data_IF_309287629773
#
_entry.id   IF_309287629773
#
_cell.length_a   1.000
_cell.length_b   1.000
_cell.length_c   1.000
_cell.angle_alpha   90.00
_cell.angle_beta   90.00
_cell.angle_gamma   90.00
#
_symmetry.space_group_name_H-M   'P 1'
#
loop_
_entity.id
_entity.type
_entity.pdbx_description
1 polymer ?
#
# COMPACT_ATOMS: atom_id res chain seq x y z
N UNK A 1 -85.30 -22.19 11.60
CA UNK A 1 -84.44 -21.98 10.59
C UNK A 1 -84.24 -20.51 10.31
N UNK A 2 -84.88 -19.69 10.50
CA UNK A 2 -84.74 -18.21 9.55
C UNK A 2 -83.59 -17.49 10.61
N UNK A 3 -83.45 -17.55 11.81
CA UNK A 3 -82.59 -17.63 13.16
C UNK A 3 -80.96 -17.76 12.73
N UNK A 4 -81.21 -18.89 13.00
CA UNK A 4 -79.54 -19.49 12.58
C UNK A 4 -79.40 -18.89 10.92
N UNK A 5 -79.80 -18.95 9.90
CA UNK A 5 -79.45 -18.49 8.79
C UNK A 5 -79.03 -16.81 8.97
N UNK A 6 -79.49 -16.48 9.38
CA UNK A 6 -79.38 -14.77 9.20
C UNK A 6 -78.20 -14.86 10.37
N UNK A 7 -77.99 -15.59 11.28
CA UNK A 7 -76.33 -15.49 12.23
C UNK A 7 -75.47 -15.78 11.45
N UNK A 8 -75.66 -16.83 10.77
CA UNK A 8 -74.79 -17.64 9.84
C UNK A 8 -74.08 -16.49 8.43
N UNK A 9 -75.19 -16.01 7.98
CA UNK A 9 -74.98 -14.92 6.64
C UNK A 9 -74.64 -13.42 7.37
N UNK A 10 -74.45 -13.50 8.94
CA UNK A 10 -74.13 -12.05 9.15
C UNK A 10 -71.99 -12.48 9.46
N UNK A 11 -72.72 -13.53 10.55
CA UNK A 11 -70.77 -14.11 10.57
C UNK A 11 -70.33 -14.48 9.25
N UNK A 12 -70.58 -14.63 7.91
CA UNK A 12 -70.06 -14.76 6.73
C UNK A 12 -69.38 -13.46 6.19
N UNK A 13 -70.30 -12.37 6.39
CA UNK A 13 -70.19 -11.38 5.92
C UNK A 13 -69.07 -10.37 6.74
N UNK A 14 -69.18 -10.93 8.22
CA UNK A 14 -67.87 -10.21 9.36
C UNK A 14 -66.24 -10.77 9.00
N UNK A 15 -67.06 -12.34 8.49
CA UNK A 15 -65.22 -12.99 7.82
C UNK A 15 -64.79 -12.50 6.62
N UNK A 16 -65.69 -12.00 5.77
CA UNK A 16 -65.15 -11.20 4.43
C UNK A 16 -64.87 -10.01 4.62
N UNK A 17 -65.19 -9.17 5.42
CA UNK A 17 -64.75 -7.69 5.96
C UNK A 17 -63.41 -7.90 6.61
N UNK A 18 -63.12 -9.19 7.62
CA UNK A 18 -62.15 -9.18 8.08
C UNK A 18 -60.82 -9.56 7.02
N UNK A 19 -61.10 -10.40 5.89
CA UNK A 19 -60.34 -10.74 5.14
C UNK A 19 -59.93 -9.94 4.20
N UNK A 20 -60.76 -8.75 3.80
CA UNK A 20 -60.78 -7.57 3.34
C UNK A 20 -59.79 -6.64 4.06
N UNK A 21 -60.04 -6.48 5.43
CA UNK A 21 -58.66 -5.82 6.15
C UNK A 21 -57.64 -6.06 6.63
N UNK A 22 -57.27 -7.36 6.48
CA UNK A 22 -56.32 -8.48 6.48
C UNK A 22 -55.58 -8.43 5.30
N UNK A 23 -56.51 -8.16 3.79
CA UNK A 23 -55.48 -8.05 2.82
C UNK A 23 -55.10 -6.91 2.51
N UNK A 24 -55.97 -5.54 3.28
CA UNK A 24 -55.08 -3.84 2.99
C UNK A 24 -54.37 -4.13 3.94
N UNK A 25 -54.39 -4.14 5.02
CA UNK A 25 -53.27 -4.53 6.42
C UNK A 25 -51.65 -5.06 5.87
N UNK A 26 -51.92 -5.79 5.15
CA UNK A 26 -50.81 -6.96 4.26
C UNK A 26 -50.15 -6.26 3.12
N UNK A 27 -51.45 -5.24 2.19
CA UNK A 27 -50.84 -4.48 0.92
C UNK A 27 -50.38 -3.38 1.68
N UNK A 28 -50.44 -2.87 2.74
CA UNK A 28 -49.87 -1.33 3.43
C UNK A 28 -48.53 -1.90 3.79
N UNK A 29 -48.67 -3.36 4.42
CA UNK A 29 -47.46 -3.69 5.55
C UNK A 29 -46.04 -3.94 4.40
N UNK A 30 -47.05 -4.33 3.02
CA UNK A 30 -45.63 -4.63 2.28
C UNK A 30 -45.48 -3.92 0.90
N UNK A 31 -45.67 -2.51 1.48
CA UNK A 31 -45.32 -1.41 0.31
C UNK A 31 -45.78 -1.68 -1.47
N UNK A 32 -47.04 -2.38 -1.18
CA UNK A 32 -48.18 -2.92 -2.41
C UNK A 32 -47.17 -4.18 -2.76
N UNK A 33 -46.46 -4.79 -2.29
CA UNK A 33 -46.32 -6.09 -2.63
C UNK A 33 -46.30 -7.08 -1.98
N UNK A 34 -47.43 -7.42 -1.48
CA UNK A 34 -47.80 -8.98 -0.27
C UNK A 34 -47.04 -9.99 -1.01
N UNK A 35 -46.73 -10.53 -1.88
CA UNK A 35 -46.66 -11.70 -1.97
C UNK A 35 -44.68 -11.92 -1.87
N UNK A 36 -44.05 -10.65 -1.86
CA UNK A 36 -42.42 -10.19 -2.13
C UNK A 36 -42.71 -10.38 -0.20
N UNK A 37 -43.14 -9.55 0.40
CA UNK A 37 -43.47 -9.78 1.82
C UNK A 37 -43.18 -10.75 2.09
N UNK A 38 -44.38 -11.91 2.32
CA UNK A 38 -44.77 -13.16 3.20
C UNK A 38 -43.71 -14.17 2.59
N UNK A 39 -42.78 -13.53 1.51
CA UNK A 39 -41.49 -14.91 1.04
C UNK A 39 -40.39 -14.12 1.67
N UNK A 40 -40.72 -12.94 1.65
CA UNK A 40 -39.53 -12.85 3.13
C UNK A 40 -39.22 -12.76 4.48
N UNK A 41 -40.91 -12.72 5.20
CA UNK A 41 -41.01 -13.04 5.85
C UNK A 41 -40.77 -14.65 6.60
N UNK A 42 -40.92 -15.59 5.45
CA UNK A 42 -40.65 -16.84 5.90
C UNK A 42 -39.22 -17.03 5.57
N UNK A 43 -38.00 -16.48 5.22
CA UNK A 43 -37.07 -16.26 5.08
C UNK A 43 -36.56 -16.15 6.34
N UNK A 44 -37.02 -14.54 6.71
CA UNK A 44 -36.48 -14.66 7.85
C UNK A 44 -36.63 -16.13 8.93
N UNK A 45 -37.89 -16.12 8.91
CA UNK A 45 -38.29 -17.30 9.79
C UNK A 45 -37.07 -18.56 9.93
N UNK A 46 -36.75 -18.76 8.57
CA UNK A 46 -35.82 -19.68 8.30
C UNK A 46 -34.27 -19.40 8.98
N UNK A 47 -33.77 -18.14 8.13
CA UNK A 47 -32.70 -17.63 8.70
C UNK A 47 -32.59 -17.80 10.33
N UNK A 48 -33.48 -17.31 11.26
CA UNK A 48 -33.29 -17.30 12.38
C UNK A 48 -33.46 -18.80 13.22
N UNK A 49 -33.84 -19.72 12.31
CA UNK A 49 -33.58 -21.45 12.72
C UNK A 49 -32.32 -21.53 12.83
N UNK A 50 -31.12 -20.97 11.84
CA UNK A 50 -29.84 -21.06 11.19
C UNK A 50 -29.07 -20.11 11.40
N UNK A 51 -29.52 -19.24 12.57
CA UNK A 51 -28.51 -18.44 13.25
C UNK A 51 -27.00 -18.45 13.70
N UNK A 52 -27.21 -19.90 14.59
CA UNK A 52 -25.82 -20.49 13.89
C UNK A 52 -25.08 -21.01 13.09
N UNK A 53 -25.71 -21.11 12.09
CA UNK A 53 -24.69 -21.26 10.42
C UNK A 53 -24.46 -19.96 9.73
N UNK A 54 -25.22 -18.83 10.39
CA UNK A 54 -24.54 -17.80 9.90
C UNK A 54 -23.08 -16.71 10.60
N UNK A 55 -23.41 -17.14 12.01
CA UNK A 55 -22.59 -16.75 13.05
C UNK A 55 -21.08 -17.57 12.89
N UNK A 56 -21.24 -18.49 11.89
CA UNK A 56 -20.34 -19.72 11.98
C UNK A 56 -19.54 -19.27 11.03
N UNK A 57 -17.85 -18.94 10.72
CA UNK A 57 -16.73 -19.15 9.83
C UNK A 57 -16.56 -20.71 9.19
N UNK A 58 -16.17 -20.53 8.08
CA UNK A 58 -16.13 -22.15 7.55
C UNK A 58 -14.61 -22.53 7.35
N UNK A 59 -13.91 -21.78 8.05
CA UNK A 59 -12.47 -22.16 8.65
C UNK A 59 -11.75 -21.56 9.45
N UNK A 60 -10.97 -22.19 10.19
CA UNK A 60 -9.52 -21.24 10.06
C UNK A 60 -8.43 -20.42 10.01
N UNK A 61 -8.63 -20.85 8.53
CA UNK A 61 -7.85 -20.24 7.67
C UNK A 61 -8.17 -18.91 7.43
N UNK A 62 -6.87 -17.71 7.78
CA UNK A 62 -7.30 -16.18 7.41
C UNK A 62 -6.11 -15.73 6.71
N UNK A 63 -5.97 -16.68 5.47
CA UNK A 63 -5.68 -16.19 4.51
C UNK A 63 -6.46 -15.52 3.58
N UNK A 64 -5.78 -14.46 3.25
CA UNK A 64 -6.69 -13.99 2.10
C UNK A 64 -6.87 -13.97 1.00
N UNK A 65 -7.85 -14.52 0.32
CA UNK A 65 -8.61 -15.19 -0.40
C UNK A 65 -8.77 -13.94 -2.17
N UNK A 66 -8.30 -13.88 -3.35
CA UNK A 66 -9.17 -12.96 -4.23
C UNK A 66 -10.39 -13.05 -5.09
N UNK A 67 -11.22 -12.47 -4.53
CA UNK A 67 -12.65 -12.80 -4.54
C UNK A 67 -13.14 -11.33 -5.58
N UNK A 68 -13.89 -12.03 -7.03
CA UNK A 68 -14.04 -10.63 -7.75
C UNK A 68 -15.45 -10.94 -8.41
N UNK A 69 -16.35 -9.81 -8.12
CA UNK A 69 -17.49 -9.75 -8.44
C UNK A 69 -17.37 -9.00 -9.96
N UNK A 70 -17.90 -9.15 -10.91
CA UNK A 70 -18.53 -8.41 -11.94
C UNK A 70 -19.81 -7.75 -12.34
N UNK A 71 -19.23 -6.40 -13.01
CA UNK A 71 -20.34 -5.85 -13.42
C UNK A 71 -21.45 -6.89 -13.76
N UNK A 72 -22.84 -6.74 -13.12
CA UNK A 72 -23.85 -7.56 -13.73
C UNK A 72 -24.17 -8.54 -12.83
N UNK A 73 -23.04 -8.92 -12.48
CA UNK A 73 -23.28 -10.70 -11.39
C UNK A 73 -24.16 -10.38 -10.33
N UNK A 74 -25.12 -11.49 -10.46
CA UNK A 74 -26.56 -11.55 -9.33
C UNK A 74 -26.33 -12.17 -8.24
N UNK A 75 -26.80 -11.73 -7.07
CA UNK A 75 -26.43 -12.31 -5.85
C UNK A 75 -26.00 -13.69 -5.83
N UNK A 76 -27.10 -14.26 -6.41
CA UNK A 76 -26.88 -16.04 -6.52
C UNK A 76 -25.55 -16.44 -7.39
N UNK A 77 -24.75 -15.67 -8.56
CA UNK A 77 -23.59 -16.06 -9.21
C UNK A 77 -22.51 -15.64 -7.83
N UNK A 78 -22.93 -14.50 -7.00
CA UNK A 78 -21.74 -13.85 -6.36
C UNK A 78 -21.34 -15.13 -5.40
N UNK A 79 -22.48 -15.76 -5.09
CA UNK A 79 -23.26 -16.94 -4.01
C UNK A 79 -22.46 -18.36 -4.16
N UNK A 80 -22.59 -18.13 -5.27
CA UNK A 80 -22.26 -19.69 -5.71
C UNK A 80 -20.48 -19.62 -6.11
N UNK A 81 -20.15 -18.76 -6.30
CA UNK A 81 -18.52 -18.12 -6.80
C UNK A 81 -18.15 -18.10 -5.19
N UNK A 82 -18.46 -17.80 -3.95
CA UNK A 82 -18.26 -17.86 -2.48
C UNK A 82 -17.71 -19.39 -2.28
N UNK A 83 -18.85 -20.29 -2.97
CA UNK A 83 -19.28 -21.49 -2.36
C UNK A 83 -18.13 -22.30 -3.08
N UNK A 84 -17.55 -21.89 -4.32
CA UNK A 84 -16.89 -22.82 -4.94
C UNK A 84 -15.53 -22.15 -4.65
N UNK A 85 -15.26 -21.54 -4.10
CA UNK A 85 -14.15 -20.85 -3.40
C UNK A 85 -13.89 -21.07 -1.85
N UNK A 86 -14.37 -22.14 -1.77
CA UNK A 86 -14.49 -21.88 -0.15
C UNK A 86 -14.54 -21.33 0.88
N UNK A 87 -15.22 -20.43 0.58
CA UNK A 87 -15.47 -19.04 1.22
C UNK A 87 -16.60 -19.16 2.41
N UNK A 88 -17.89 -19.95 1.85
CA UNK A 88 -19.01 -20.43 2.22
C UNK A 88 -19.41 -21.63 2.27
N UNK A 89 -20.61 -22.14 3.18
CA UNK A 89 -20.64 -23.27 3.68
C UNK A 89 -21.84 -23.66 2.78
N UNK A 90 -22.57 -22.41 2.47
CA UNK A 90 -24.43 -22.81 1.64
C UNK A 90 -24.58 -21.30 0.86
N UNK A 91 -24.54 -22.00 -0.59
CA UNK A 91 -24.45 -20.59 -1.26
C UNK A 91 -26.29 -20.22 -0.98
N UNK A 92 -27.37 -20.86 -0.91
CA UNK A 92 -28.79 -19.95 -0.37
C UNK A 92 -28.83 -19.03 0.54
N UNK A 93 -28.25 -19.62 1.71
CA UNK A 93 -28.04 -19.18 2.86
C UNK A 93 -27.63 -17.66 2.75
N UNK A 94 -25.98 -17.55 2.24
CA UNK A 94 -26.38 -16.23 1.69
C UNK A 94 -27.08 -15.50 0.91
N UNK A 95 -27.66 -15.79 0.09
CA UNK A 95 -28.59 -14.88 -0.88
C UNK A 95 -30.25 -14.82 -0.26
N UNK A 96 -30.50 -15.63 0.94
CA UNK A 96 -31.60 -15.24 1.79
C UNK A 96 -31.42 -14.44 3.03
N UNK A 97 -30.08 -14.30 3.39
CA UNK A 97 -29.35 -13.80 4.25
C UNK A 97 -29.10 -11.90 3.38
N UNK A 98 -28.53 -11.74 2.25
CA UNK A 98 -28.47 -10.57 1.76
C UNK A 98 -30.40 -10.40 1.67
N UNK A 99 -31.13 -10.59 0.86
CA UNK A 99 -32.43 -10.31 0.51
C UNK A 99 -32.91 -10.49 1.80
N UNK A 100 -33.01 -10.61 2.99
CA UNK A 100 -33.93 -10.58 4.21
C UNK A 100 -32.75 -9.28 4.78
N UNK A 101 -31.86 -8.76 4.58
CA UNK A 101 -30.99 -7.54 5.12
C UNK A 101 -31.12 -6.29 3.91
N UNK A 102 -31.94 -7.08 3.13
CA UNK A 102 -32.06 -5.81 2.13
C UNK A 102 -30.74 -5.26 1.20
N UNK A 103 -29.87 -6.20 1.02
CA UNK A 103 -28.34 -6.03 0.56
C UNK A 103 -28.01 -6.48 -0.69
N UNK A 104 -29.21 -7.26 -1.01
CA UNK A 104 -29.42 -8.30 -2.51
C UNK A 104 -29.17 -7.51 -4.11
N UNK A 105 -29.18 -5.87 -3.78
CA UNK A 105 -29.36 -4.90 -4.69
C UNK A 105 -27.97 -4.34 -4.58
N UNK A 106 -26.99 -4.33 -3.17
CA UNK A 106 -26.02 -3.58 -3.10
C UNK A 106 -25.21 -3.74 -2.96
N UNK A 107 -24.71 -4.81 -3.32
CA UNK A 107 -23.40 -5.96 -4.23
C UNK A 107 -22.58 -4.76 -5.13
N UNK A 108 -21.46 -4.35 -4.68
CA UNK A 108 -20.55 -4.17 -5.72
C UNK A 108 -19.59 -4.56 -6.01
N UNK A 109 -19.45 -4.09 -7.41
CA UNK A 109 -18.82 -4.84 -8.98
C UNK A 109 -16.99 -4.34 -8.03
N UNK A 110 -15.94 -5.36 -7.97
CA UNK A 110 -14.62 -4.95 -7.64
C UNK A 110 -13.79 -6.10 -7.35
N UNK A 111 -12.99 -6.29 -6.76
CA UNK A 111 -12.14 -7.33 -6.19
C UNK A 111 -12.04 -7.12 -4.73
N UNK A 112 -12.18 -7.95 -4.00
CA UNK A 112 -12.49 -8.20 -2.27
C UNK A 112 -11.34 -9.08 -1.68
N UNK A 113 -10.96 -9.14 -0.68
CA UNK A 113 -9.81 -10.02 -0.02
C UNK A 113 -10.55 -10.38 0.79
N UNK A 114 -10.99 -11.80 1.05
CA UNK A 114 -12.09 -12.64 1.66
C UNK A 114 -10.81 -13.68 2.68
N UNK A 115 -11.48 -14.07 3.23
CA UNK A 115 -10.59 -15.74 4.07
C UNK A 115 -11.98 -16.58 5.29
N UNK A 116 -11.47 -17.69 5.40
CA UNK A 116 -12.43 -18.87 6.01
C UNK A 116 -12.66 -18.15 7.09
N UNK A 117 -12.61 -17.22 7.70
CA UNK A 117 -12.36 -16.99 9.62
C UNK A 117 -13.88 -16.12 9.54
N UNK A 118 -13.71 -15.29 7.84
CA UNK A 118 -15.33 -14.57 8.24
C UNK A 118 -16.76 -15.22 8.54
N UNK A 119 -17.69 -14.42 8.95
CA UNK A 119 -19.15 -14.90 8.95
C UNK A 119 -19.90 -14.51 7.73
N UNK A 120 -20.98 -15.11 7.01
CA UNK A 120 -21.71 -14.66 6.23
C UNK A 120 -22.30 -13.50 6.51
N UNK A 121 -22.52 -12.93 7.82
CA UNK A 121 -22.68 -11.26 7.83
C UNK A 121 -21.36 -10.46 7.09
N UNK A 122 -19.98 -10.95 8.08
CA UNK A 122 -18.85 -10.37 7.84
C UNK A 122 -18.97 -10.06 5.99
N UNK A 123 -18.66 -11.18 5.26
CA UNK A 123 -18.84 -11.24 3.61
C UNK A 123 -19.84 -10.46 3.27
N UNK A 124 -20.62 -10.04 3.49
CA UNK A 124 -21.79 -10.08 3.06
C UNK A 124 -21.71 -7.92 3.38
N UNK A 125 -21.03 -7.63 4.25
CA UNK A 125 -21.01 -6.75 4.58
C UNK A 125 -19.23 -5.79 3.86
N UNK A 126 -18.57 -6.32 3.52
CA UNK A 126 -17.52 -6.47 2.93
C UNK A 126 -18.06 -6.01 1.34
N UNK A 127 -18.31 -6.79 0.68
CA UNK A 127 -19.26 -7.26 -0.03
C UNK A 127 -20.06 -5.72 -1.23
N UNK A 128 -20.56 -5.10 -0.65
CA UNK A 128 -21.59 -4.19 -0.14
C UNK A 128 -20.48 -2.65 -0.45
N UNK A 129 -19.18 -2.27 -0.17
CA UNK A 129 -18.30 -1.58 0.00
C UNK A 129 -16.98 -1.57 -0.62
N UNK A 130 -17.04 -0.74 -1.96
CA UNK A 130 -15.84 -0.99 -2.83
C UNK A 130 -14.61 -0.42 -2.42
N UNK A 131 -14.70 0.34 -0.89
CA UNK A 131 -13.65 0.82 -0.59
C UNK A 131 -13.01 0.08 0.76
N UNK A 132 -13.62 -1.44 0.32
CA UNK A 132 -12.92 -2.69 1.06
C UNK A 132 -11.98 -3.43 0.24
N UNK A 133 -12.29 -2.91 -1.00
CA UNK A 133 -11.14 -3.68 -2.51
C UNK A 133 -10.24 -2.96 -2.99
N UNK A 134 -9.20 -2.96 -1.74
CA UNK A 134 -7.85 -1.95 -1.61
C UNK A 134 -6.83 -2.79 -1.19
N UNK A 135 -5.53 -2.87 -1.84
CA UNK A 135 -4.28 -2.99 -1.13
C UNK A 135 -3.68 -1.92 -0.60
N UNK A 136 -3.55 -2.29 0.58
CA UNK A 136 -2.63 -1.77 1.17
C UNK A 136 -1.61 -1.52 1.01
N UNK A 137 -0.27 -1.06 0.88
CA UNK A 137 0.74 -1.33 0.62
C UNK A 137 1.67 -0.04 1.30
N UNK A 138 2.60 -0.22 2.11
CA UNK A 138 3.88 0.11 2.76
C UNK A 138 5.25 0.18 2.09
N UNK A 139 6.00 1.43 1.32
CA UNK A 139 6.97 1.65 0.89
C UNK A 139 7.80 2.31 1.99
N UNK A 140 8.79 1.83 2.61
CA UNK A 140 9.42 2.34 4.19
C UNK A 140 10.66 2.89 3.28
N UNK A 141 11.17 4.20 4.02
CA UNK A 141 11.99 4.95 3.98
C UNK A 141 13.79 4.49 3.85
N UNK A 142 14.21 4.61 3.13
CA UNK A 142 15.65 4.24 2.98
C UNK A 142 15.64 2.78 1.76
N UNK A 143 14.31 2.21 1.60
CA UNK A 143 14.32 1.04 0.98
C UNK A 143 14.79 1.18 -0.46
N UNK A 144 15.38 -0.36 -1.22
CA UNK A 144 16.24 -0.41 -2.14
C UNK A 144 14.54 -1.14 -3.15
N UNK A 145 14.91 -0.53 -4.62
CA UNK A 145 14.10 -1.67 -5.64
C UNK A 145 13.96 -2.95 -5.25
N UNK A 146 15.17 -3.76 -4.71
CA UNK A 146 14.48 -5.52 -4.41
C UNK A 146 13.79 -5.19 -3.54
N UNK A 147 13.63 -5.01 -2.39
CA UNK A 147 13.15 -4.82 -1.07
C UNK A 147 11.71 -4.11 -1.34
N UNK A 148 11.52 -3.38 -1.91
CA UNK A 148 10.57 -3.20 -2.97
C UNK A 148 9.85 -4.50 -3.33
N UNK A 149 10.33 -4.90 -3.82
CA UNK A 149 9.63 -6.26 -4.91
C UNK A 149 9.47 -7.36 -4.06
N UNK A 150 10.27 -7.82 -2.97
CA UNK A 150 10.02 -8.21 -1.94
C UNK A 150 8.82 -8.48 -1.21
N UNK A 151 8.49 -7.14 -0.58
CA UNK A 151 7.29 -6.62 -0.23
C UNK A 151 5.70 -6.97 -1.12
N UNK A 152 5.90 -6.31 -2.61
CA UNK A 152 4.86 -6.85 -3.12
C UNK A 152 4.85 -8.63 -3.10
N UNK A 153 6.21 -9.42 -3.48
CA UNK A 153 5.77 -11.12 -2.65
C UNK A 153 5.44 -11.03 -1.50
N UNK A 154 5.65 -10.85 -0.59
CA UNK A 154 5.11 -10.85 1.42
C UNK A 154 3.77 -10.18 1.19
N UNK A 155 3.36 -9.79 0.65
CA UNK A 155 2.11 -9.06 0.42
C UNK A 155 1.14 -10.07 0.31
N UNK A 156 1.49 -10.82 -0.70
CA UNK A 156 1.07 -11.65 -1.74
C UNK A 156 -1.07 -10.97 -1.88
N UNK A 157 -1.20 -10.17 -2.49
CA UNK A 157 -2.27 -9.81 -3.25
C UNK A 157 -2.41 -8.85 -4.30
N UNK A 158 -1.58 -8.63 -4.84
CA UNK A 158 -0.79 -8.07 -5.98
C UNK A 158 -1.31 -9.14 -7.51
N UNK A 159 -1.85 -8.85 -8.19
CA UNK A 159 -2.10 -9.49 -9.42
C UNK A 159 -0.69 -9.68 -10.64
N UNK A 160 0.75 -9.45 -9.76
CA UNK A 160 1.54 -9.59 -10.39
C UNK A 160 2.95 -9.98 -9.41
N UNK A 161 3.99 -10.20 -9.39
CA UNK A 161 5.56 -10.86 -8.92
C UNK A 161 6.04 -9.70 -8.86
N UNK A 162 6.91 -9.86 -7.52
CA UNK A 162 8.60 -8.84 -7.41
C UNK A 162 9.24 -8.89 -8.45
N UNK A 163 9.33 -10.17 -9.29
CA UNK A 163 9.96 -9.87 -9.97
C UNK A 163 9.35 -9.28 -11.91
N UNK A 164 8.16 -9.16 -11.95
CA UNK A 164 7.17 -8.28 -12.68
C UNK A 164 7.90 -6.89 -12.13
N UNK A 165 7.55 -6.76 -11.01
CA UNK A 165 7.93 -4.98 -10.90
C UNK A 165 9.30 -4.96 -11.14
N UNK A 166 10.33 -5.90 -11.09
CA UNK A 166 11.74 -5.75 -10.95
C UNK A 166 12.07 -5.43 -12.61
N UNK A 167 11.16 -6.09 -13.49
CA UNK A 167 11.80 -5.75 -14.64
C UNK A 167 10.89 -4.19 -15.35
N UNK A 168 9.90 -3.99 -14.80
CA UNK A 168 9.42 -2.47 -14.79
C UNK A 168 10.32 -1.49 -14.19
N UNK A 169 11.09 -2.28 -13.09
CA UNK A 169 11.58 -0.93 -12.19
C UNK A 169 13.11 -1.03 -12.97
N UNK A 170 13.85 -1.77 -13.23
CA UNK A 170 15.39 -1.72 -13.83
C UNK A 170 14.97 -1.21 -15.65
N UNK A 171 13.69 -1.34 -15.93
CA UNK A 171 13.69 -0.50 -17.64
C UNK A 171 13.92 0.83 -17.43
N UNK A 172 13.65 1.52 -15.69
CA UNK A 172 13.66 2.96 -15.60
C UNK A 172 12.58 3.84 -16.16
N UNK A 173 13.47 4.92 -16.85
CA UNK A 173 12.98 6.08 -17.46
C UNK A 173 12.62 6.12 -19.01
N UNK A 174 12.91 4.90 -19.60
CA UNK A 174 12.79 4.43 -20.74
C UNK A 174 11.56 4.79 -21.85
N UNK A 175 10.45 4.34 -20.86
CA UNK A 175 9.04 5.26 -21.38
C UNK A 175 9.17 6.12 -20.65
N UNK A 176 9.84 7.28 -20.03
CA UNK A 176 9.25 8.40 -19.49
C UNK A 176 9.99 9.49 -19.67
N UNK A 177 10.15 9.87 -20.89
CA UNK A 177 11.56 10.30 -21.42
C UNK A 177 11.29 12.06 -20.81
N UNK A 178 9.81 12.38 -20.85
CA UNK A 178 9.27 14.00 -20.28
C UNK A 178 9.79 14.09 -18.73
N UNK A 179 9.53 12.68 -17.74
CA UNK A 179 9.63 12.52 -16.41
C UNK A 179 11.39 12.98 -16.34
N UNK A 180 11.73 12.04 -17.13
CA UNK A 180 13.59 11.65 -16.70
C UNK A 180 14.03 13.24 -16.94
N UNK A 181 13.97 13.88 -17.99
CA UNK A 181 14.03 15.61 -18.67
C UNK A 181 13.92 16.45 -17.54
N UNK A 182 12.38 16.03 -17.24
CA UNK A 182 12.14 17.37 -15.99
C UNK A 182 13.44 17.29 -14.71
N UNK A 183 13.45 16.05 -14.56
CA UNK A 183 13.94 16.01 -12.75
C UNK A 183 15.59 15.84 -13.65
N UNK A 184 15.97 15.66 -14.88
CA UNK A 184 17.27 15.48 -14.60
C UNK A 184 17.76 14.44 -14.93
N UNK A 185 17.25 13.00 -14.74
CA UNK A 185 17.44 12.03 -14.73
C UNK A 185 18.08 11.55 -16.23
N UNK A 186 19.35 10.09 -15.95
CA UNK A 186 19.43 9.46 -17.21
C UNK A 186 18.62 8.85 -17.40
N UNK A 187 18.33 8.78 -18.75
CA UNK A 187 17.04 7.69 -19.43
C UNK A 187 17.77 6.03 -19.33
N UNK A 188 19.15 6.01 -19.07
CA UNK A 188 19.51 4.43 -18.58
C UNK A 188 19.19 4.40 -17.36
N UNK A 189 19.26 5.28 -16.26
CA UNK A 189 18.57 5.43 -14.82
C UNK A 189 17.91 4.17 -14.50
N UNK A 190 17.60 3.47 -13.28
CA UNK A 190 16.81 2.85 -13.04
C UNK A 190 15.93 3.41 -12.20
N UNK A 191 14.30 2.62 -11.42
CA UNK A 191 13.77 3.54 -10.47
C UNK A 191 14.16 3.60 -9.11
N UNK A 192 15.54 3.78 -8.75
CA UNK A 192 15.90 3.66 -7.42
C UNK A 192 16.07 5.00 -7.01
N UNK A 193 15.19 5.40 -5.61
CA UNK A 193 15.69 6.85 -5.47
C UNK A 193 14.40 7.50 -5.66
N UNK A 194 13.19 7.08 -6.42
CA UNK A 194 12.29 7.19 -6.67
C UNK A 194 10.90 7.04 -6.53
N UNK A 195 10.92 5.47 -6.11
CA UNK A 195 9.96 4.95 -5.19
C UNK A 195 9.58 5.44 -4.22
N UNK A 196 8.57 6.37 -4.14
CA UNK A 196 8.42 7.77 -3.14
C UNK A 196 8.05 6.84 -1.48
N UNK A 197 8.45 6.73 -0.60
CA UNK A 197 8.14 6.34 0.89
C UNK A 197 6.72 6.75 1.27
N UNK A 198 5.28 6.01 1.29
CA UNK A 198 4.36 6.36 1.59
C UNK A 198 3.78 5.23 2.11
N UNK A 199 2.70 4.94 2.59
CA UNK A 199 1.57 4.26 2.87
C UNK A 199 0.58 4.39 1.44
N UNK A 200 0.03 3.41 0.52
CA UNK A 200 -0.58 3.50 -0.69
C UNK A 200 -1.51 2.78 -0.29
N UNK A 201 -2.95 3.27 -0.37
CA UNK A 201 -4.03 2.28 -1.04
C UNK A 201 -4.59 2.27 -2.57
N UNK A 202 -4.15 1.01 -3.02
CA UNK A 202 -4.28 0.36 -4.10
C UNK A 202 -5.30 0.13 -4.58
N UNK A 203 -5.82 -0.36 -5.95
CA UNK A 203 -6.93 -0.66 -6.63
C UNK A 203 -6.61 -2.17 -6.57
N UNK A 204 -7.11 -3.48 -6.50
CA UNK A 204 -7.00 -4.67 -6.23
C UNK A 204 -6.17 -5.01 -7.82
N UNK A 205 -7.01 -4.31 -9.02
CA UNK A 205 -6.37 -4.60 -10.56
C UNK A 205 -5.23 -3.96 -10.60
N UNK A 206 -4.43 -3.18 -9.76
CA UNK A 206 -3.42 -2.49 -10.32
C UNK A 206 -2.07 -3.52 -10.80
N UNK A 207 -1.50 -3.12 -12.06
CA UNK A 207 -0.45 -3.73 -12.59
C UNK A 207 0.79 -3.38 -12.25
N UNK A 208 1.72 -4.07 -12.21
CA UNK A 208 3.39 -3.91 -12.09
C UNK A 208 3.80 -2.27 -12.86
N UNK A 209 3.29 -1.41 -13.74
CA UNK A 209 3.35 -0.54 -14.60
C UNK A 209 2.45 0.60 -13.82
N UNK A 210 1.20 0.14 -13.29
CA UNK A 210 0.15 1.42 -12.69
C UNK A 210 0.77 1.44 -11.62
N UNK A 211 1.48 0.28 -10.26
CA UNK A 211 1.84 0.96 -9.24
C UNK A 211 3.48 1.81 -9.52
N UNK A 212 4.02 1.49 -10.38
CA UNK A 212 5.15 2.29 -10.93
C UNK A 212 4.72 3.88 -11.20
N UNK A 213 3.56 4.02 -11.84
CA UNK A 213 3.18 5.25 -12.04
C UNK A 213 2.71 6.18 -10.83
N UNK A 214 2.12 5.36 -10.07
CA UNK A 214 1.65 6.02 -8.53
C UNK A 214 2.40 6.42 -7.81
N UNK A 215 3.48 5.69 -8.14
CA UNK A 215 4.81 5.64 -6.94
C UNK A 215 5.18 7.28 -7.71
N UNK A 216 5.61 7.39 -8.99
CA UNK A 216 6.30 8.47 -9.77
C UNK A 216 5.31 9.77 -9.60
N UNK A 217 4.03 9.50 -9.39
CA UNK A 217 3.25 10.41 -9.45
C UNK A 217 3.26 11.15 -7.76
N UNK A 218 3.20 10.20 -7.17
CA UNK A 218 3.46 10.85 -5.42
C UNK A 218 4.79 10.99 -5.40
N UNK A 219 5.89 11.32 -5.78
CA UNK A 219 7.20 11.22 -6.20
C UNK A 219 7.18 13.04 -6.34
N UNK A 220 6.13 13.15 -7.60
CA UNK A 220 6.53 14.55 -8.32
C UNK A 220 5.49 15.39 -7.63
N UNK A 221 4.76 14.65 -6.46
CA UNK A 221 3.55 15.92 -5.61
C UNK A 221 4.45 16.19 -3.89
N UNK A 222 5.32 15.34 -3.97
CA UNK A 222 6.39 15.44 -2.78
C UNK A 222 7.55 16.52 -3.07
N UNK A 223 7.76 15.77 -4.41
CA UNK A 223 9.09 17.11 -5.17
C UNK A 223 8.86 17.78 -5.87
N UNK A 224 8.13 19.05 -5.35
CA UNK A 224 6.62 19.94 -6.33
C UNK A 224 7.91 20.61 -7.01
N UNK A 225 7.24 21.64 -7.79
CA UNK A 225 7.94 22.83 -8.45
C UNK A 225 8.74 23.95 -7.90
N UNK A 226 8.84 24.29 -6.17
CA UNK A 226 9.32 24.81 -5.74
C UNK A 226 10.59 24.43 -5.22
N UNK A 227 10.86 22.89 -5.06
CA UNK A 227 11.88 21.94 -4.61
C UNK A 227 13.04 21.88 -5.75
N UNK A 228 12.11 21.91 -6.76
CA UNK A 228 12.79 21.63 -8.44
C UNK A 228 13.72 22.82 -8.60
N UNK A 229 12.83 24.59 -8.57
CA UNK A 229 13.75 25.45 -8.77
C UNK A 229 14.84 25.54 -7.87
N UNK A 230 14.69 25.21 -6.77
CA UNK A 230 15.48 25.98 -5.64
C UNK A 230 16.78 24.93 -6.07
N UNK A 231 16.70 23.38 -6.02
CA UNK A 231 17.68 22.84 -6.77
C UNK A 231 18.52 23.22 -7.63
N UNK A 232 17.77 23.73 -8.81
CA UNK A 232 18.13 24.47 -10.25
C UNK A 232 18.95 25.19 -9.85
N UNK A 233 18.55 26.17 -8.76
CA UNK A 233 19.14 27.64 -8.79
C UNK A 233 20.66 27.34 -7.96
N UNK A 234 20.70 26.33 -7.60
CA UNK A 234 22.25 26.18 -6.52
C UNK A 234 22.94 25.35 -7.79
N UNK A 235 22.56 25.20 -8.98
CA UNK A 235 23.27 24.48 -9.67
C UNK A 235 22.88 22.57 -9.92
N UNK A 236 22.16 22.31 -8.99
CA UNK A 236 22.09 20.60 -8.74
C UNK A 236 20.92 20.26 -9.11
N UNK A 237 21.22 19.24 -10.49
CA UNK A 237 19.69 18.61 -10.98
C UNK A 237 18.96 17.98 -9.67
N UNK A 238 18.10 17.31 -9.97
CA UNK A 238 16.84 16.91 -9.09
C UNK A 238 17.53 15.42 -8.99
N UNK A 239 18.38 14.94 -10.07
CA UNK A 239 18.98 13.63 -10.02
C UNK A 239 20.17 13.75 -8.78
N UNK A 240 21.03 14.61 -8.75
CA UNK A 240 21.87 14.76 -8.16
C UNK A 240 21.88 14.98 -6.79
N UNK A 241 20.38 15.48 -6.09
CA UNK A 241 19.97 15.59 -4.89
C UNK A 241 19.50 14.47 -4.51
N UNK A 242 18.44 13.66 -5.12
CA UNK A 242 18.04 12.47 -4.74
C UNK A 242 19.25 11.62 -4.86
N UNK A 243 20.59 11.51 -5.28
CA UNK A 243 21.06 10.42 -5.44
C UNK A 243 22.06 10.97 -3.87
N UNK A 244 22.23 11.94 -3.73
CA UNK A 244 23.33 12.52 -2.33
C UNK A 244 21.98 12.21 -1.33
N UNK A 245 20.38 12.43 -1.27
CA UNK A 245 19.70 12.25 -0.47
C UNK A 245 19.41 11.32 0.04
N UNK A 246 19.48 10.08 -0.75
CA UNK A 246 19.69 8.58 -0.62
C UNK A 246 20.55 7.97 0.50
N UNK A 247 21.56 8.60 0.25
CA UNK A 247 23.27 8.47 1.08
C UNK A 247 22.52 8.55 2.54
N UNK A 248 22.06 10.66 2.45
CA UNK A 248 21.87 11.04 3.64
C UNK A 248 21.17 9.70 4.34
N UNK A 249 19.83 9.66 4.19
CA UNK A 249 19.11 8.68 3.95
C UNK A 249 19.14 7.48 5.15
N UNK A 250 20.45 7.10 4.68
CA UNK A 250 21.24 5.92 4.92
C UNK A 250 22.09 5.68 6.35
N UNK A 251 22.82 7.41 6.34
CA UNK A 251 23.09 7.78 7.55
C UNK A 251 22.60 7.96 8.69
N UNK A 252 21.70 9.63 8.50
CA UNK A 252 20.92 9.47 9.56
C UNK A 252 19.94 8.61 10.35
N UNK A 253 19.65 8.31 11.64
CA UNK A 253 19.05 7.73 12.92
C UNK A 253 17.79 8.76 12.73
N UNK A 254 18.09 10.14 12.79
CA UNK A 254 17.32 11.26 13.21
C UNK A 254 17.42 12.36 12.62
N UNK A 255 15.86 12.50 11.55
CA UNK A 255 15.82 13.23 10.67
C UNK A 255 16.46 15.02 10.64
N UNK A 256 16.29 15.20 11.91
CA UNK A 256 17.05 17.15 12.08
C UNK A 256 18.27 16.81 11.69
N UNK A 257 19.33 15.97 11.91
CA UNK A 257 20.60 15.62 11.36
C UNK A 257 20.87 15.67 9.96
N UNK A 258 19.45 15.94 8.85
CA UNK A 258 19.81 15.40 7.32
C UNK A 258 20.45 16.59 6.98
N UNK A 259 20.03 17.70 7.16
CA UNK A 259 20.87 19.16 6.55
C UNK A 259 21.92 18.98 7.04
N UNK A 260 22.82 18.96 8.24
CA UNK A 260 24.14 19.14 8.84
C UNK A 260 24.72 17.55 7.87
N UNK A 261 23.99 16.77 7.92
CA UNK A 261 24.77 15.52 6.81
C UNK A 261 24.80 16.00 5.44
N UNK A 262 24.05 16.41 5.24
CA UNK A 262 23.58 16.67 3.49
C UNK A 262 24.84 17.86 3.42
N UNK A 263 25.31 18.93 4.58
CA UNK A 263 26.18 20.06 4.59
C UNK A 263 28.05 19.26 4.24
N UNK A 264 28.30 18.80 5.31
CA UNK A 264 29.53 17.77 5.24
C UNK A 264 29.94 17.04 4.05
N UNK A 265 28.74 16.51 3.34
CA UNK A 265 28.78 15.96 1.73
C UNK A 265 29.05 16.72 1.17
N UNK A 266 28.52 18.07 1.00
CA UNK A 266 28.54 19.10 0.14
C UNK A 266 29.64 19.23 0.27
N UNK A 267 30.16 20.04 1.35
CA UNK A 267 31.62 20.40 1.40
C UNK A 267 32.55 19.81 1.16
N UNK A 268 32.75 18.15 1.09
CA UNK A 268 33.37 17.21 0.66
C UNK A 268 33.59 17.37 -0.79
N UNK A 269 32.58 17.44 -1.34
CA UNK A 269 32.22 17.24 -2.95
C UNK A 269 32.92 18.65 -3.92
N UNK A 270 32.40 19.83 -2.87
CA UNK A 270 33.13 21.62 -2.92
C UNK A 270 34.73 21.47 -3.15
N UNK A 271 35.49 20.60 -2.53
CA UNK A 271 36.75 20.27 -2.27
C UNK A 271 37.34 19.47 -3.21
N UNK A 272 36.71 18.43 -3.49
CA UNK A 272 36.94 17.18 -4.48
C UNK A 272 37.44 15.89 -3.34
N UNK A 273 36.58 16.08 -2.14
CA UNK A 273 37.01 15.11 -1.23
C UNK A 273 35.82 13.66 -1.38
N UNK A 274 36.42 12.37 -1.51
CA UNK A 274 35.81 11.52 -1.57
C UNK A 274 34.28 11.78 -0.48
N UNK A 275 33.43 11.35 -0.58
CA UNK A 275 32.34 11.08 0.17
C UNK A 275 32.45 10.36 1.46
N UNK A 276 32.95 9.03 1.12
CA UNK A 276 33.50 7.88 1.80
C UNK A 276 32.17 7.26 2.92
N UNK A 277 31.23 6.89 2.62
CA UNK A 277 29.89 6.84 2.68
C UNK A 277 29.69 5.17 2.81
N UNK A 278 29.26 4.52 3.82
CA UNK A 278 29.54 3.33 3.97
C UNK A 278 28.10 2.74 3.31
N UNK A 279 27.37 3.09 3.62
CA UNK A 279 25.68 2.80 2.44
C UNK A 279 26.08 2.66 1.15
N UNK A 280 27.12 3.37 0.37
CA UNK A 280 27.45 2.91 -0.94
C UNK A 280 28.17 1.89 -1.12
N UNK A 281 28.94 1.39 -0.04
CA UNK A 281 29.82 0.29 -0.04
C UNK A 281 28.41 -1.10 0.49
N UNK A 282 27.85 -0.82 1.08
CA UNK A 282 26.78 -1.99 1.28
C UNK A 282 25.97 -2.39 0.24
N UNK A 283 25.70 -0.85 -0.49
CA UNK A 283 24.56 -0.85 -1.80
C UNK A 283 25.89 -1.73 -3.01
N UNK A 284 27.02 -1.67 -3.49
CA UNK A 284 27.55 -2.28 -4.33
C UNK A 284 28.28 -3.88 -3.59
N UNK A 285 27.76 -4.26 -3.03
CA UNK A 285 27.29 -5.79 -2.27
C UNK A 285 26.56 -6.21 -2.53
N UNK A 286 25.61 -5.65 -3.20
CA UNK A 286 24.08 -6.11 -2.94
C UNK A 286 23.91 -7.25 -2.02
N UNK A 287 23.39 -8.11 -2.34
CA UNK A 287 22.95 -8.88 -1.21
C UNK A 287 23.67 -10.15 -1.35
N UNK A 288 24.85 -10.40 -1.16
CA UNK A 288 25.81 -11.03 -1.36
C UNK A 288 26.16 -11.49 0.04
N UNK A 289 25.58 -11.36 1.00
CA UNK A 289 25.37 -11.66 2.51
C UNK A 289 24.43 -12.34 2.93
N UNK A 290 23.58 -12.41 2.20
CA UNK A 290 22.01 -12.53 2.98
C UNK A 290 21.39 -11.90 3.33
N UNK A 291 21.91 -10.40 3.05
CA UNK A 291 20.83 -8.95 3.14
C UNK A 291 20.94 -8.13 2.40
N UNK A 292 20.32 -7.18 2.20
CA UNK A 292 20.88 -5.94 1.42
C UNK A 292 21.39 -5.02 1.58
N UNK A 293 21.63 -4.76 3.26
CA UNK A 293 22.26 -3.99 3.76
C UNK A 293 23.25 -4.28 4.37
N UNK A 294 24.05 -5.00 4.34
CA UNK A 294 25.16 -6.18 5.00
C UNK A 294 26.43 -5.37 6.08
N UNK A 295 26.76 -6.27 6.89
CA UNK A 295 27.62 -5.23 7.39
C UNK A 295 28.83 -5.05 7.23
N UNK A 296 29.45 -3.79 6.81
CA UNK A 296 30.57 -4.45 5.89
C UNK A 296 32.12 -4.06 7.20
N UNK A 297 33.20 -4.55 6.47
CA UNK A 297 34.42 -4.41 7.14
C UNK A 297 35.45 -3.60 6.33
N UNK A 298 36.86 -3.16 6.77
CA UNK A 298 37.30 -2.05 6.55
C UNK A 298 37.95 -2.96 5.14
N UNK A 299 38.43 -3.73 4.53
CA UNK A 299 38.35 -4.51 3.62
C UNK A 299 37.55 -4.32 2.45
N UNK A 300 36.24 -4.26 2.94
CA UNK A 300 35.21 -3.74 1.91
C UNK A 300 35.20 -2.56 1.02
N UNK A 301 35.62 -1.81 1.71
CA UNK A 301 36.42 0.20 1.60
C UNK A 301 36.92 0.09 0.22
N UNK A 302 37.77 -0.99 0.12
CA UNK A 302 39.07 -1.39 -1.31
C UNK A 302 38.73 -2.01 -1.97
N UNK A 303 37.64 -3.26 -1.79
CA UNK A 303 37.63 -4.60 -2.55
C UNK A 303 36.72 -4.10 -3.14
N UNK A 304 35.39 -3.65 -2.97
CA UNK A 304 34.25 -3.63 -3.28
C UNK A 304 34.26 -3.02 -4.46
N UNK A 305 34.69 -3.44 -5.65
CA UNK A 305 34.48 -2.92 -7.30
C UNK A 305 33.20 -2.68 -7.75
N UNK A 306 32.88 -1.42 -7.16
CA UNK A 306 31.34 -0.72 -7.42
C UNK A 306 31.43 0.26 -8.18
N UNK A 307 30.74 0.95 -9.00
CA UNK A 307 30.93 2.78 -9.49
C UNK A 307 30.29 3.14 -8.57
N UNK A 308 29.25 2.70 -7.49
CA UNK A 308 29.05 3.66 -6.26
C UNK A 308 29.70 3.49 -4.93
N UNK A 309 30.81 2.90 -4.78
CA UNK A 309 31.34 2.93 -3.81
C UNK A 309 32.62 4.25 -3.86
N UNK A 310 31.96 4.83 -2.93
CA UNK A 310 32.26 6.43 -2.75
C UNK A 310 33.79 6.78 -1.88
N UNK A 311 34.41 5.58 -1.30
CA UNK A 311 35.64 5.34 -0.68
C UNK A 311 36.76 5.23 -2.00
N UNK A 312 36.70 4.69 -3.07
CA UNK A 312 37.18 4.62 -4.40
C UNK A 312 36.86 5.79 -5.15
N UNK A 313 35.69 5.91 -5.69
CA UNK A 313 35.28 6.93 -6.78
C UNK A 313 34.72 8.53 -6.42
N UNK A 314 35.63 9.31 -6.82
CA UNK A 314 35.19 10.82 -6.16
C UNK A 314 34.08 11.18 -6.45
N UNK A 315 33.64 12.17 -6.28
CA UNK A 315 31.71 12.89 -6.64
C UNK A 315 31.13 11.82 -5.98
N UNK A 316 29.68 12.17 -6.95
CA UNK A 316 28.76 11.56 -6.17
C UNK A 316 28.66 10.19 -6.85
N UNK A 317 28.01 9.15 -6.73
CA UNK A 317 28.03 7.92 -7.57
C UNK A 317 26.97 7.96 -8.67
N UNK A 318 26.68 7.18 -9.37
CA UNK A 318 25.86 7.27 -11.04
C UNK A 318 24.48 7.23 -10.50
N UNK A 319 23.60 7.52 -9.26
CA UNK A 319 22.53 7.44 -8.69
C UNK A 319 22.37 7.03 -7.80
N UNK A 320 21.23 7.02 -7.16
CA UNK A 320 20.70 7.12 -5.75
C UNK A 320 20.76 5.35 -5.30
N UNK A 321 21.21 5.23 -3.73
CA UNK A 321 20.84 3.95 -3.45
C UNK A 321 19.85 3.29 -2.58
N UNK A 322 18.56 4.35 -2.32
CA UNK A 322 17.66 3.60 -1.81
C UNK A 322 16.00 4.87 -2.41
N UNK A 323 15.62 4.70 -1.59
CA UNK A 323 14.19 5.67 -1.70
C UNK A 323 14.30 6.87 -0.46
N UNK A 324 14.86 8.00 -0.72
CA UNK A 324 14.95 9.09 0.67
C UNK A 324 13.61 9.25 1.05
N UNK A 325 13.40 9.76 2.32
CA UNK A 325 12.18 10.46 2.96
C UNK A 325 12.47 11.99 2.14
N UNK A 326 11.30 12.68 2.21
CA UNK A 326 11.11 14.03 1.90
C UNK A 326 12.48 14.84 3.02
N UNK A 327 12.46 14.29 3.92
CA UNK A 327 13.25 15.37 5.25
C UNK A 327 14.64 15.15 4.47
N UNK A 328 15.21 13.74 3.84
CA UNK A 328 16.36 13.75 3.37
C UNK A 328 16.92 14.63 2.35
N UNK A 329 15.94 14.48 1.21
CA UNK A 329 15.85 15.50 -0.05
C UNK A 329 15.59 16.61 0.15
N UNK A 330 15.01 17.35 1.17
CA UNK A 330 15.08 18.71 1.66
C UNK A 330 16.42 19.23 2.75
N UNK A 331 17.09 18.04 2.94
CA UNK A 331 17.96 18.41 3.95
C UNK A 331 19.25 18.43 2.93
N UNK A 332 18.85 17.94 1.62
CA UNK A 332 20.26 18.38 0.66
C UNK A 332 19.86 19.28 0.02
N UNK A 333 18.45 19.58 -0.45
CA UNK A 333 18.51 21.00 -0.92
C UNK A 333 18.78 22.22 0.24
N UNK A 334 18.08 22.33 1.25
CA UNK A 334 18.49 23.56 2.09
C UNK A 334 19.30 22.67 3.10
N UNK A 335 20.23 22.45 3.08
CA UNK A 335 21.74 22.15 3.98
C UNK A 335 21.69 23.18 5.29
N UNK A 336 22.09 22.67 6.28
CA UNK A 336 22.52 23.70 7.50
C UNK A 336 23.93 24.28 6.99
N UNK A 337 24.32 25.38 7.00
CA UNK A 337 25.57 26.34 6.63
C UNK A 337 26.87 25.96 7.50
N UNK A 338 27.65 24.84 7.38
CA UNK A 338 28.43 24.56 8.28
C UNK A 338 30.09 24.14 7.30
N UNK A 339 31.02 24.60 8.65
CA UNK A 339 32.22 24.09 8.20
C UNK A 339 32.94 22.38 8.43
N UNK A 340 31.47 21.64 8.26
CA UNK A 340 32.19 20.48 8.93
C UNK A 340 32.45 19.61 7.95
N UNK A 341 33.64 18.66 8.12
CA UNK A 341 33.88 17.46 7.13
C UNK A 341 33.87 16.06 7.06
N UNK A 342 34.02 16.14 8.95
CA UNK A 342 33.65 14.50 9.12
C UNK A 342 32.18 14.52 10.19
N UNK A 343 31.98 13.51 10.33
CA UNK A 343 30.88 12.83 11.54
C UNK A 343 31.08 11.71 11.78
N UNK A 344 30.82 11.12 13.33
CA UNK A 344 30.99 10.01 13.05
C UNK A 344 29.70 9.45 14.67
N UNK A 345 29.24 8.29 14.31
CA UNK A 345 28.20 8.00 15.62
C UNK A 345 28.68 8.20 16.86
N UNK A 346 27.62 8.77 17.97
CA UNK A 346 27.92 9.01 19.45
C UNK A 346 27.79 7.78 20.15
N UNK A 347 29.30 7.81 20.97
CA UNK A 347 29.65 6.11 21.83
C UNK A 347 28.39 5.97 22.90
N UNK A 348 27.87 7.03 22.71
CA UNK A 348 26.49 6.54 23.48
C UNK A 348 25.15 6.02 23.93
N UNK A 349 25.30 5.29 22.20
CA UNK A 349 24.12 4.55 21.74
C UNK A 349 22.55 5.27 21.27
N UNK A 350 22.90 7.18 21.49
CA UNK A 350 21.80 7.73 21.13
C UNK A 350 21.02 7.53 19.57
N UNK A 351 22.24 7.55 18.81
CA UNK A 351 21.75 7.60 17.14
C UNK A 351 22.45 8.99 16.76
N UNK A 352 22.44 9.79 17.40
CA UNK A 352 23.40 11.03 17.02
C UNK A 352 24.71 11.39 16.72
N UNK A 353 25.13 11.96 15.87
CA UNK A 353 26.57 12.32 15.33
C UNK A 353 27.18 13.22 16.17
N UNK A 354 28.86 13.25 16.62
CA UNK A 354 29.28 14.46 16.58
C UNK A 354 30.50 14.80 15.03
N UNK A 355 29.89 16.27 14.60
CA UNK A 355 30.54 16.73 13.71
C UNK A 355 31.66 17.71 13.59
N UNK A 356 33.00 17.58 12.72
CA UNK A 356 33.90 18.05 12.96
C UNK A 356 34.69 18.56 11.76
N UNK A 357 35.57 19.72 12.22
CA UNK A 357 36.11 20.41 11.06
C UNK A 357 37.32 19.38 10.26
N UNK A 358 38.24 18.75 11.55
CA UNK A 358 39.33 18.24 11.00
C UNK A 358 39.46 16.56 11.22
N UNK A 359 40.54 15.93 10.78
CA UNK A 359 40.24 14.68 10.27
C UNK A 359 41.01 14.06 11.87
N UNK A 360 41.98 15.26 12.61
CA UNK A 360 42.19 14.72 14.02
C UNK A 360 41.26 14.84 15.23
N UNK A 361 40.39 15.68 14.53
CA UNK A 361 39.15 15.73 15.89
C UNK A 361 38.20 14.36 15.48
N UNK A 362 38.03 14.43 14.09
CA UNK A 362 37.16 13.10 13.84
C UNK A 362 37.80 12.01 14.69
N UNK A 363 39.45 11.68 14.54
CA UNK A 363 39.92 10.07 15.19
C UNK A 363 39.56 10.01 17.00
N UNK A 364 39.11 11.33 17.39
CA UNK A 364 39.16 12.03 19.22
C UNK A 364 37.50 11.35 19.64
N UNK A 365 36.50 11.28 18.53
CA UNK A 365 35.20 10.80 18.64
C UNK A 365 35.15 9.30 18.37
N UNK A 366 36.39 8.74 18.15
CA UNK A 366 35.77 7.00 18.04
C UNK A 366 36.04 6.40 19.18
N UNK A 367 35.07 5.32 19.30
CA UNK A 367 34.65 4.76 19.85
C UNK A 367 35.48 3.00 19.80
#
# INVERSE_FOLDING_TARGET
MAKALRIFVLLFILFIIGLGIAAVALFVASDGNPVRFVQTELIRLSLASRQDELDRPIGTDNTPQRFTINSGDSPGTVAQALYLQNLIRDASLFVDYLRVEGLDTELEAGTYFLDQTQTIPDIAYTLIDSRNSSITFRIFEGARIEEVAESIDANGLFGFTGQEFMLVAQRGFVDLPEFAARYGIPTSATLEGYLYPETYILPPAITATGLRDTLLSTFSTAVDGQRLADANAQGWTMHEIVTLASIVEREAVWNEENPIIASVYRNRLEIGQTLDADPTVQYGLQNSRGTWWPNITQADYRNVQSPYNTYINGGLPPGPIASPSLSAIEGVIYPTETDYYYFQAQCNGSGYHNFTQTYEQHLQNSC
#
